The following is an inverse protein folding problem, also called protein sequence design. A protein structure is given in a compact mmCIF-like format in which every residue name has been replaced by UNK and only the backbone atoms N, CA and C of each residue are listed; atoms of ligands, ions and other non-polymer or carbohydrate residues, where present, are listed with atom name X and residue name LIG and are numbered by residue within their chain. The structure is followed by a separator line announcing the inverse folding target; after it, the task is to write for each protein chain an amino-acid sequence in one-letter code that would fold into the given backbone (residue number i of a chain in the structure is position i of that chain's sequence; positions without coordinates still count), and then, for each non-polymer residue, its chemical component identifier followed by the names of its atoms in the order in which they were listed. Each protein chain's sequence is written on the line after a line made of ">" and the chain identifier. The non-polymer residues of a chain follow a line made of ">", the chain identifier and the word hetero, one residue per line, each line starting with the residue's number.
data_IF_087086789595
#
_entry.id   IF_087086789595
#
_cell.length_a   1.000
_cell.length_b   1.000
_cell.length_c   1.000
_cell.angle_alpha   90.00
_cell.angle_beta   90.00
_cell.angle_gamma   90.00
#
_symmetry.space_group_name_H-M   'P 1'
#
loop_
_entity.id
_entity.type
_entity.pdbx_description
1 polymer ?
#
# COMPACT_ATOMS: atom_id res chain seq x y z
N UNK A 1 -25.94 9.33 -13.60
CA UNK A 1 -24.99 9.59 -11.95
C UNK A 1 -24.05 10.47 -12.06
N UNK A 2 -23.90 11.47 -11.06
CA UNK A 2 -23.16 13.05 -11.21
C UNK A 2 -21.57 12.72 -11.19
N UNK A 3 -20.32 13.33 -12.28
CA UNK A 3 -19.39 13.28 -12.22
C UNK A 3 -18.96 14.04 -11.94
N UNK A 4 -17.55 14.52 -11.06
CA UNK A 4 -17.38 15.48 -10.90
C UNK A 4 -15.40 15.50 -11.24
N UNK A 5 -15.78 16.39 -11.84
CA UNK A 5 -13.87 16.30 -12.45
C UNK A 5 -13.36 17.54 -11.79
N UNK A 6 -12.38 17.40 -10.91
CA UNK A 6 -12.35 18.10 -9.59
C UNK A 6 -10.53 18.73 -10.15
N UNK A 7 -9.71 17.89 -11.06
CA UNK A 7 -8.91 18.17 -11.77
C UNK A 7 -7.86 18.42 -10.55
N UNK A 8 -6.66 18.85 -10.28
CA UNK A 8 -5.69 19.02 -9.00
C UNK A 8 -6.16 19.83 -8.12
N UNK A 9 -6.21 19.51 -6.71
CA UNK A 9 -6.60 20.49 -5.28
C UNK A 9 -5.71 20.62 -4.65
N UNK A 10 -5.62 21.87 -3.81
CA UNK A 10 -4.35 22.02 -3.43
C UNK A 10 -4.81 20.56 -1.56
N UNK A 11 -3.71 21.08 -0.62
CA UNK A 11 -3.81 20.80 0.51
C UNK A 11 -4.32 19.50 0.34
N UNK A 12 -5.10 18.75 1.18
CA UNK A 12 -5.85 17.89 1.54
C UNK A 12 -7.53 17.32 0.96
N UNK A 13 -7.80 18.65 0.48
CA UNK A 13 -9.08 18.75 -0.53
C UNK A 13 -9.66 17.36 -1.16
N UNK A 14 -8.34 16.78 -1.76
CA UNK A 14 -8.72 15.78 -3.02
C UNK A 14 -8.93 14.57 -2.09
N UNK A 15 -8.97 14.71 -0.83
CA UNK A 15 -8.86 13.15 0.36
C UNK A 15 -10.17 13.69 1.14
N UNK A 16 -10.57 15.18 1.40
CA UNK A 16 -11.55 15.62 2.01
C UNK A 16 -12.73 15.62 1.31
N UNK A 17 -13.32 15.64 0.21
CA UNK A 17 -14.38 16.02 -0.70
C UNK A 17 -15.23 14.56 -0.73
N UNK A 18 -14.43 13.56 -1.05
CA UNK A 18 -15.44 12.45 -1.18
C UNK A 18 -15.82 11.83 0.30
N UNK A 19 -15.13 12.25 1.35
CA UNK A 19 -15.60 11.95 2.87
C UNK A 19 -16.95 12.80 3.16
N UNK A 20 -16.68 14.04 2.88
CA UNK A 20 -17.91 15.42 2.89
C UNK A 20 -19.25 15.05 2.22
N UNK A 21 -18.58 14.39 1.25
CA UNK A 21 -20.02 13.93 0.20
C UNK A 21 -20.77 12.73 0.69
N UNK A 22 -19.79 11.50 1.34
CA UNK A 22 -20.07 10.26 1.90
C UNK A 22 -21.76 10.98 3.29
N UNK A 23 -20.72 11.65 4.02
CA UNK A 23 -21.27 12.16 5.46
C UNK A 23 -22.69 13.27 4.73
N UNK A 24 -22.58 13.90 3.76
CA UNK A 24 -24.14 15.13 3.69
C UNK A 24 -24.73 13.80 2.51
N UNK A 25 -24.81 12.73 2.20
CA UNK A 25 -25.31 12.05 1.11
C UNK A 25 -25.48 12.03 -0.53
N UNK A 26 -24.46 12.93 -0.62
CA UNK A 26 -23.67 13.25 -1.84
C UNK A 26 -23.36 11.53 -2.27
N UNK A 27 -24.24 11.27 -3.54
CA UNK A 27 -23.71 10.39 -4.31
C UNK A 27 -22.81 11.06 -5.68
N UNK A 28 -21.83 10.26 -6.01
CA UNK A 28 -21.25 10.29 -7.57
C UNK A 28 -19.86 9.74 -7.24
N UNK A 29 -19.10 10.29 -8.55
CA UNK A 29 -17.80 9.91 -9.10
C UNK A 29 -17.38 10.74 -9.03
N UNK A 30 -15.99 11.21 -8.60
CA UNK A 30 -15.03 11.84 -8.44
C UNK A 30 -13.94 11.83 -9.19
N UNK A 31 -12.87 12.44 -9.87
CA UNK A 31 -11.81 12.26 -10.47
C UNK A 31 -10.79 13.60 -10.00
N UNK A 32 -9.62 13.57 -9.37
CA UNK A 32 -9.20 13.87 -8.54
C UNK A 32 -7.59 14.07 -8.47
N UNK A 33 -6.63 14.80 -8.06
CA UNK A 33 -5.63 14.47 -7.50
C UNK A 33 -4.99 15.49 -7.07
N UNK A 34 -4.32 15.30 -5.62
CA UNK A 34 -3.59 16.30 -4.89
C UNK A 34 -2.28 17.13 -5.84
N UNK A 35 -2.74 18.68 -5.60
CA UNK A 35 -1.34 18.93 -6.15
C UNK A 35 0.13 18.73 -5.84
N UNK A 36 -0.31 18.69 -4.40
CA UNK A 36 1.31 18.60 -3.84
C UNK A 36 0.87 17.37 -3.20
N UNK A 37 2.17 16.77 -2.73
CA UNK A 37 2.07 14.95 -2.31
C UNK A 37 2.27 15.36 -1.05
N UNK A 38 0.59 14.54 -0.37
CA UNK A 38 1.05 14.52 0.62
C UNK A 38 0.32 12.75 1.37
N UNK A 39 0.88 12.48 2.58
CA UNK A 39 0.69 11.12 2.72
C UNK A 39 -0.59 10.86 3.67
N UNK A 40 -0.99 9.68 3.70
CA UNK A 40 -2.13 9.32 4.24
C UNK A 40 -2.22 7.96 4.87
N UNK A 41 -2.52 8.01 6.34
CA UNK A 41 -2.65 6.99 7.11
C UNK A 41 -3.98 6.10 7.14
N UNK A 42 -3.98 4.76 6.78
CA UNK A 42 -5.29 4.15 6.76
C UNK A 42 -5.90 4.16 8.01
N UNK A 43 -7.29 3.75 8.33
CA UNK A 43 -8.06 4.30 9.32
C UNK A 43 -7.65 3.66 10.83
N UNK A 44 -7.27 2.36 10.39
CA UNK A 44 -6.73 1.06 11.49
C UNK A 44 -5.39 0.90 11.63
N UNK A 45 -4.29 2.03 11.21
CA UNK A 45 -3.24 1.85 10.51
C UNK A 45 -2.70 2.78 12.47
N UNK A 46 -1.49 2.01 13.01
CA UNK A 46 -0.69 2.82 13.88
C UNK A 46 -0.06 3.99 13.72
N UNK A 47 -0.05 5.07 13.66
CA UNK A 47 0.92 6.02 13.25
C UNK A 47 2.10 6.00 13.65
N UNK A 48 2.72 5.59 14.29
CA UNK A 48 4.35 5.16 15.02
C UNK A 48 4.79 3.95 14.24
N UNK A 49 4.36 3.02 13.43
CA UNK A 49 4.88 1.92 12.75
C UNK A 49 4.29 2.67 11.09
N UNK A 50 3.65 3.02 11.20
CA UNK A 50 3.13 3.98 9.95
C UNK A 50 3.75 4.90 8.86
N UNK A 51 4.23 5.64 9.56
CA UNK A 51 4.64 7.18 9.24
C UNK A 51 5.91 7.61 9.84
N UNK A 52 6.82 7.99 9.45
CA UNK A 52 7.79 8.55 10.29
C UNK A 52 7.17 10.21 9.81
N UNK A 53 6.64 10.68 11.10
CA UNK A 53 6.12 12.24 11.54
C UNK A 53 7.20 13.45 11.26
N UNK A 54 8.57 12.74 11.10
CA UNK A 54 9.60 13.99 11.59
C UNK A 54 9.99 13.71 10.24
N UNK A 55 10.29 13.18 9.31
CA UNK A 55 10.35 12.98 8.03
C UNK A 55 9.78 13.79 7.24
N UNK A 56 7.88 13.22 7.48
CA UNK A 56 7.21 14.26 6.49
C UNK A 56 7.24 15.47 6.93
N UNK A 57 7.50 16.26 8.47
CA UNK A 57 7.46 17.53 8.15
C UNK A 57 9.18 18.15 7.94
N UNK A 58 9.57 17.26 7.86
CA UNK A 58 11.53 18.14 7.34
C UNK A 58 10.80 18.05 5.32
N UNK A 59 10.61 17.31 5.62
CA UNK A 59 9.89 17.29 3.50
C UNK A 59 9.18 17.93 3.12
N UNK A 60 8.59 18.57 4.21
CA UNK A 60 6.87 19.88 3.65
C UNK A 60 6.03 18.83 2.98
N UNK A 61 6.22 17.26 3.65
CA UNK A 61 4.76 16.56 3.04
C UNK A 61 3.49 16.38 4.48
N UNK A 62 2.81 16.74 3.94
CA UNK A 62 1.36 17.11 4.87
C UNK A 62 0.67 15.36 5.18
N UNK A 63 0.29 15.45 6.27
CA UNK A 63 0.24 13.77 6.65
C UNK A 63 -1.18 14.14 7.02
N UNK A 64 -2.55 13.19 7.35
CA UNK A 64 -3.57 13.15 7.69
C UNK A 64 -4.04 11.50 7.51
N UNK A 65 -4.51 10.99 8.63
CA UNK A 65 -5.75 10.33 9.09
C UNK A 65 -7.02 10.20 7.44
N UNK A 66 -7.35 8.94 7.00
CA UNK A 66 -8.34 9.12 6.49
C UNK A 66 -9.78 7.87 7.00
N UNK A 67 -10.56 7.76 7.06
CA UNK A 67 -11.52 6.95 7.10
C UNK A 67 -12.03 5.44 6.53
N UNK A 68 -11.24 5.30 5.15
CA UNK A 68 -10.70 4.18 4.43
C UNK A 68 -9.65 3.52 5.22
N UNK A 69 -9.73 1.77 4.72
CA UNK A 69 -8.92 1.17 5.13
C UNK A 69 -7.28 1.54 4.19
N UNK A 70 -6.67 0.05 4.47
CA UNK A 70 -5.62 -0.26 4.00
C UNK A 70 -4.37 0.92 4.73
N UNK A 71 -3.24 0.89 3.85
CA UNK A 71 -1.80 1.22 5.18
C UNK A 71 -1.22 2.40 4.04
N UNK A 72 -0.38 3.18 4.61
CA UNK A 72 -0.03 3.88 4.48
C UNK A 72 0.42 4.53 2.85
N UNK A 73 -0.09 5.23 2.35
CA UNK A 73 0.10 5.74 0.72
C UNK A 73 0.86 7.41 0.69
N UNK A 74 1.15 7.26 -0.44
CA UNK A 74 1.91 8.52 -1.16
C UNK A 74 1.26 9.20 -1.81
N UNK A 75 0.59 10.15 -2.48
CA UNK A 75 -0.50 11.02 -2.83
C UNK A 75 -0.22 11.78 -3.95
N UNK A 76 0.33 12.72 -4.75
CA UNK A 76 0.39 13.15 -5.35
C UNK A 76 -0.21 13.82 -7.23
N UNK A 77 0.27 14.45 -7.56
CA UNK A 77 -0.26 15.23 -8.77
C UNK A 77 -0.12 14.31 -10.15
N UNK A 78 0.84 12.78 -10.00
CA UNK A 78 0.87 11.76 -10.96
C UNK A 78 0.20 10.84 -10.63
N UNK A 79 -1.40 11.45 -9.99
CA UNK A 79 -2.05 10.19 -9.76
C UNK A 79 -3.37 10.90 -9.94
N UNK A 80 -4.20 9.76 -10.62
CA UNK A 80 -5.70 10.17 -10.94
C UNK A 80 -6.67 9.28 -10.07
N UNK A 81 -6.91 9.95 -8.76
CA UNK A 81 -7.62 9.15 -7.85
C UNK A 81 -9.26 9.44 -8.24
N UNK A 82 -9.99 7.91 -8.32
CA UNK A 82 -10.97 7.79 -8.65
C UNK A 82 -12.24 7.52 -7.35
N UNK A 83 -13.63 8.30 -7.14
CA UNK A 83 -14.02 8.36 -5.50
C UNK A 83 -15.34 7.52 -6.23
N UNK A 84 -16.05 6.81 -5.66
CA UNK A 84 -17.37 6.30 -5.84
C UNK A 84 -18.17 6.93 -4.45
N UNK A 85 -18.81 7.52 -4.12
CA UNK A 85 -19.36 7.54 -3.43
C UNK A 85 -21.22 7.10 -3.75
N UNK A 86 -21.31 5.79 -2.39
CA UNK A 86 -22.92 5.60 -3.29
C UNK A 86 -23.64 5.44 -1.83
N UNK A 87 -25.19 6.08 -1.40
CA UNK A 87 -25.78 5.94 -0.50
C UNK A 87 -25.72 4.44 -0.23
N UNK A 88 -25.84 3.54 0.92
CA UNK A 88 -25.79 2.46 1.48
C UNK A 88 -26.95 1.41 0.66
N UNK A 89 -27.94 2.39 0.29
CA UNK A 89 -29.37 1.20 -0.21
C UNK A 89 -29.44 1.67 -1.81
N UNK A 90 -28.35 2.27 -2.49
CA UNK A 90 -27.94 2.23 -3.99
C UNK A 90 -27.69 0.39 -4.08
N UNK A 91 -29.15 0.83 -5.02
CA UNK A 91 -28.56 -1.16 -5.66
C UNK A 91 -27.25 -1.15 -6.32
N UNK A 92 -26.54 -0.90 -6.69
CA UNK A 92 -25.04 -0.90 -7.09
C UNK A 92 -24.36 -1.01 -5.99
N UNK A 93 -24.41 -0.57 -4.71
CA UNK A 93 -23.46 -0.50 -3.77
C UNK A 93 -24.30 -1.98 -2.61
N UNK A 94 -25.21 -2.72 -3.49
CA UNK A 94 -25.18 -3.92 -2.69
C UNK A 94 -24.17 -5.37 -2.57
N UNK A 95 -24.26 -6.10 -1.81
CA UNK A 95 -22.81 -7.26 -2.02
C UNK A 95 -21.79 -6.68 -0.33
N UNK A 96 -21.11 -7.63 -0.73
CA UNK A 96 -19.70 -7.64 0.81
C UNK A 96 -19.01 -6.80 -0.14
N UNK A 97 -17.72 -6.14 1.14
CA UNK A 97 -17.27 -5.63 0.13
C UNK A 97 -15.95 -6.21 -0.97
N UNK A 98 -15.57 -7.60 -0.68
CA UNK A 98 -14.96 -7.95 -1.79
C UNK A 98 -15.80 -8.17 -3.56
N UNK A 99 -16.93 -8.56 -3.21
CA UNK A 99 -17.89 -8.32 -4.47
C UNK A 99 -17.64 -7.05 -4.50
N UNK A 100 -17.90 -5.45 -4.45
CA UNK A 100 -18.02 -4.63 -4.21
C UNK A 100 -16.36 -3.90 -4.77
N UNK A 101 -15.38 -4.60 -4.57
CA UNK A 101 -14.37 -4.30 -5.05
C UNK A 101 -13.97 -4.89 -6.14
N UNK A 102 -14.47 -6.19 -6.49
CA UNK A 102 -14.09 -6.82 -7.78
C UNK A 102 -15.27 -6.28 -8.84
N UNK A 103 -16.28 -5.85 -8.47
CA UNK A 103 -16.83 -4.57 -9.06
C UNK A 103 -16.83 -3.18 -9.70
N UNK A 104 -15.77 -2.68 -8.51
CA UNK A 104 -15.92 -1.52 -8.98
C UNK A 104 -14.38 -1.27 -9.23
N UNK A 105 -13.49 -2.34 -9.71
CA UNK A 105 -12.32 -2.47 -10.18
C UNK A 105 -12.42 -2.48 -12.30
N UNK A 106 -13.47 -3.78 -12.08
CA UNK A 106 -13.31 -3.80 -13.80
C UNK A 106 -13.94 -2.29 -14.62
N UNK A 107 -14.46 -1.42 -14.74
CA UNK A 107 -14.27 -0.30 -15.01
C UNK A 107 -12.66 0.31 -15.10
N UNK A 108 -11.93 0.00 -14.63
CA UNK A 108 -10.73 0.53 -14.17
C UNK A 108 -9.31 -0.58 -14.66
N UNK A 109 -9.90 -2.09 -15.06
CA UNK A 109 -9.18 -2.69 -15.56
C UNK A 109 -9.33 -2.80 -17.20
N UNK A 110 -10.48 -2.37 -17.81
CA UNK A 110 -11.04 -2.27 -19.06
C UNK A 110 -10.15 -0.85 -19.10
N UNK A 111 -10.01 0.26 -18.50
CA UNK A 111 -9.46 1.69 -18.69
C UNK A 111 -7.72 1.21 -19.49
N UNK A 112 -7.44 0.00 -17.77
CA UNK A 112 -6.14 0.43 -18.47
C UNK A 112 -5.36 -0.94 -19.35
N UNK A 113 -6.66 -1.59 -19.92
CA UNK A 113 -6.66 -2.46 -20.95
C UNK A 113 -6.63 -1.60 -22.55
N UNK A 114 -7.38 -0.88 -22.54
CA UNK A 114 -7.33 0.66 -23.49
C UNK A 114 -6.41 1.32 -23.48
N UNK A 115 -5.30 1.52 -22.87
CA UNK A 115 -3.92 2.28 -22.20
C UNK A 115 -3.17 1.09 -22.88
N UNK A 116 -3.19 0.16 -23.54
CA UNK A 116 -2.31 -1.30 -23.43
C UNK A 116 -1.56 -1.83 -22.36
N UNK A 117 -1.97 -1.65 -21.47
CA UNK A 117 -1.25 -2.90 -20.45
C UNK A 117 -2.86 -3.42 -19.66
N UNK A 118 -2.34 -4.60 -19.99
CA UNK A 118 -3.07 -5.81 -18.90
C UNK A 118 -3.31 -6.02 -17.46
N UNK A 119 -4.02 -5.83 -16.78
CA UNK A 119 -4.25 -5.41 -15.77
C UNK A 119 -5.50 -6.78 -15.24
N UNK A 120 -5.27 -7.27 -13.79
CA UNK A 120 -6.25 -7.75 -13.30
C UNK A 120 -6.64 -7.87 -11.27
N UNK A 121 -7.99 -8.06 -11.21
CA UNK A 121 -7.63 -7.88 -9.61
C UNK A 121 -7.41 -8.88 -9.00
N UNK A 122 -6.32 -8.36 -8.24
CA UNK A 122 -5.52 -8.88 -7.32
C UNK A 122 -6.33 -8.48 -5.52
N UNK A 123 -6.94 -10.05 -4.88
CA UNK A 123 -7.27 -9.66 -3.14
C UNK A 123 -5.99 -9.42 -2.88
N UNK A 124 -6.54 -8.61 -1.37
CA UNK A 124 -7.77 -8.15 -1.08
C UNK A 124 -8.13 -7.24 -1.93
N UNK A 125 -7.49 -6.14 -2.18
CA UNK A 125 -7.52 -4.76 -2.78
C UNK A 125 -7.04 -3.99 -3.75
N UNK A 126 -5.99 -4.69 -4.68
CA UNK A 126 -5.03 -4.34 -5.57
C UNK A 126 -5.24 -4.73 -6.51
N UNK A 127 -4.61 -3.89 -7.90
CA UNK A 127 -5.03 -4.26 -8.99
C UNK A 127 -3.20 -4.35 -9.45
N UNK A 128 -3.09 -5.45 -10.58
CA UNK A 128 -2.05 -5.82 -11.09
C UNK A 128 -1.57 -6.30 -11.81
N UNK A 129 -0.55 -6.02 -12.74
CA UNK A 129 -0.37 -6.20 -14.32
C UNK A 129 -0.07 -7.84 -13.99
N UNK A 130 -0.83 -7.93 -15.42
CA UNK A 130 -0.82 -9.54 -15.97
C UNK A 130 0.53 -10.16 -16.00
N UNK A 131 1.04 -9.58 -16.55
CA UNK A 131 2.85 -9.60 -17.20
C UNK A 131 4.03 -10.12 -16.42
N UNK A 132 3.77 -8.60 -15.28
CA UNK A 132 4.79 -8.30 -14.33
C UNK A 132 4.34 -8.86 -13.32
N UNK A 133 2.91 -9.26 -12.92
CA UNK A 133 2.79 -9.51 -11.64
C UNK A 133 2.92 -8.29 -10.45
N UNK A 134 2.95 -6.86 -11.12
CA UNK A 134 3.31 -6.16 -10.20
C UNK A 134 1.70 -5.17 -9.84
N UNK A 135 1.72 -4.45 -8.75
CA UNK A 135 0.80 -3.81 -8.30
C UNK A 135 1.16 -2.55 -8.88
N UNK A 136 -0.01 -1.78 -10.02
CA UNK A 136 -0.04 -1.04 -10.43
C UNK A 136 -0.96 0.03 -10.05
N UNK A 137 -2.09 -0.03 -9.11
CA UNK A 137 -2.69 0.64 -7.89
C UNK A 137 -3.29 -0.33 -6.82
N UNK A 138 -3.90 0.58 -5.75
CA UNK A 138 -3.87 0.29 -4.74
C UNK A 138 -5.59 0.48 -4.63
N UNK A 139 -6.61 -0.18 -4.14
CA UNK A 139 -7.75 0.69 -3.83
C UNK A 139 -8.25 0.45 -2.54
N UNK A 140 -9.53 1.07 -2.16
CA UNK A 140 -9.99 1.26 -0.69
C UNK A 140 -11.35 1.27 -0.45
N UNK A 141 -12.07 0.96 0.78
CA UNK A 141 -13.21 1.01 0.74
C UNK A 141 -14.19 1.25 1.91
N UNK A 142 -14.87 1.86 2.41
CA UNK A 142 -15.16 2.25 3.85
C UNK A 142 -16.84 2.42 3.44
N UNK A 143 -17.46 2.08 4.76
CA UNK A 143 -19.07 3.18 5.58
C UNK A 143 -18.61 4.49 5.98
N UNK A 144 -19.17 5.19 5.47
CA UNK A 144 -18.62 6.66 5.69
C UNK A 144 -20.15 7.02 5.89
N UNK A 145 -20.73 7.61 6.99
CA UNK A 145 -22.13 7.65 7.11
C UNK A 145 -22.88 6.58 6.92
N UNK A 146 -23.76 7.23 6.30
CA UNK A 146 -25.14 6.37 5.27
C UNK A 146 -24.65 6.10 4.03
N UNK A 147 -23.31 6.22 3.51
CA UNK A 147 -22.41 6.15 2.18
C UNK A 147 -21.64 4.68 2.26
N UNK A 148 -22.02 3.95 1.51
CA UNK A 148 -20.90 2.98 1.41
C UNK A 148 -19.71 3.65 -0.15
N UNK A 149 -18.35 4.00 0.61
CA UNK A 149 -16.94 5.10 0.21
C UNK A 149 -16.76 3.20 -0.89
N UNK A 150 -16.25 3.98 -1.77
CA UNK A 150 -14.86 3.11 -2.79
C UNK A 150 -13.53 4.05 -3.49
N UNK A 151 -12.82 4.01 -3.10
CA UNK A 151 -11.41 4.81 -3.88
C UNK A 151 -10.59 3.92 -4.39
N UNK A 152 -10.11 4.74 -5.49
CA UNK A 152 -8.80 3.89 -5.70
C UNK A 152 -7.75 5.40 -6.82
N UNK A 153 -6.78 4.80 -7.57
CA UNK A 153 -6.20 5.32 -8.23
C UNK A 153 -5.83 4.52 -9.62
N UNK A 154 -5.34 5.89 -10.67
CA UNK A 154 -4.33 5.62 -11.63
C UNK A 154 -2.94 6.26 -11.69
N UNK A 155 -1.85 5.15 -11.40
CA UNK A 155 -0.62 5.45 -10.78
C UNK A 155 -0.26 6.18 -12.77
N UNK A 156 -0.17 7.12 -12.86
CA UNK A 156 0.67 8.16 -13.76
C UNK A 156 1.99 7.44 -13.48
N UNK A 157 2.72 7.67 -12.40
CA UNK A 157 3.96 8.13 -12.26
C UNK A 157 4.02 7.41 -10.20
N UNK A 158 5.17 7.22 -9.61
CA UNK A 158 5.09 6.78 -8.66
C UNK A 158 6.26 7.32 -7.97
N UNK A 159 6.42 7.82 -6.96
CA UNK A 159 7.67 8.15 -6.01
C UNK A 159 8.24 7.18 -4.87
N UNK A 160 8.51 6.30 -5.80
CA UNK A 160 9.23 5.02 -4.46
C UNK A 160 10.17 5.17 -3.50
N UNK A 161 11.11 6.16 -4.10
CA UNK A 161 12.18 6.85 -3.26
C UNK A 161 11.93 8.20 -1.64
N UNK A 162 10.96 8.74 -2.08
CA UNK A 162 9.88 9.25 -1.38
C UNK A 162 8.99 8.36 -0.44
N UNK A 163 8.23 7.63 -0.77
CA UNK A 163 7.84 6.56 -0.40
C UNK A 163 8.59 5.67 0.58
N UNK A 164 9.43 4.72 0.58
CA UNK A 164 10.81 4.37 1.16
C UNK A 164 10.82 5.42 2.43
N UNK A 165 10.69 6.20 2.17
CA UNK A 165 11.37 7.54 3.19
C UNK A 165 10.00 7.88 4.52
N UNK A 166 8.94 8.05 3.83
CA UNK A 166 7.89 8.16 4.54
C UNK A 166 7.46 7.14 5.78
N UNK A 167 7.83 5.87 5.50
CA UNK A 167 7.52 4.26 6.84
C UNK A 167 9.30 5.28 7.90
N UNK A 168 8.52 5.01 8.79
CA UNK A 168 9.39 4.66 10.18
C UNK A 168 10.62 3.30 10.05
N UNK A 169 11.57 3.38 10.11
CA UNK A 169 12.36 2.34 9.70
C UNK A 169 13.54 1.94 10.99
N UNK A 170 13.94 0.95 11.41
CA UNK A 170 15.02 1.00 12.93
C UNK A 170 16.25 1.53 11.90
N UNK A 171 16.71 1.19 10.75
CA UNK A 171 18.16 1.63 10.04
C UNK A 171 17.94 1.95 8.68
N UNK A 172 18.97 2.17 8.16
CA UNK A 172 18.87 2.28 6.20
C UNK A 172 19.09 1.43 5.36
N UNK A 173 19.67 -0.12 6.41
CA UNK A 173 19.43 -1.44 5.61
C UNK A 173 17.64 -1.39 5.47
N UNK A 174 16.86 -1.54 6.24
CA UNK A 174 15.68 -1.51 6.31
C UNK A 174 14.64 -0.63 5.30
N UNK A 175 15.51 0.40 5.24
CA UNK A 175 14.78 1.56 3.85
C UNK A 175 14.97 0.94 2.90
N UNK A 176 16.63 0.86 2.91
CA UNK A 176 17.17 0.08 1.24
C UNK A 176 16.16 -1.17 0.82
N UNK A 177 15.88 -2.10 1.27
CA UNK A 177 15.10 -3.46 1.47
C UNK A 177 13.50 -2.87 0.68
N UNK A 178 13.07 -2.10 1.21
CA UNK A 178 11.38 -1.48 1.19
C UNK A 178 11.56 -0.82 -0.02
N UNK A 179 12.52 0.20 -0.08
CA UNK A 179 12.85 0.68 -1.83
C UNK A 179 12.85 -0.39 -2.45
N UNK A 180 13.94 -1.33 -2.70
CA UNK A 180 14.00 -2.22 -3.42
C UNK A 180 12.77 -3.30 -3.52
N UNK A 181 12.02 -3.49 -2.77
CA UNK A 181 10.68 -4.31 -2.83
C UNK A 181 9.84 -3.43 -3.37
N UNK A 182 9.85 -2.12 -3.19
CA UNK A 182 8.79 -0.90 -3.90
C UNK A 182 8.95 -1.69 -5.33
N UNK A 183 10.36 -0.90 -6.14
CA UNK A 183 10.85 -0.76 -7.37
C UNK A 183 10.32 -2.38 -7.84
N UNK A 184 10.64 -2.75 -6.94
CA UNK A 184 9.84 -4.85 -7.85
C UNK A 184 9.07 -5.06 -7.80
N UNK A 185 8.26 -4.61 -7.38
CA UNK A 185 6.79 -5.12 -7.19
C UNK A 185 5.53 -3.99 -7.30
N UNK A 186 5.70 -2.79 -7.68
CA UNK A 186 5.29 -1.45 -7.81
C UNK A 186 5.59 -1.11 -9.38
N UNK A 187 4.21 -0.46 -9.85
CA UNK A 187 4.81 -0.16 -11.31
C UNK A 187 3.41 0.85 -11.63
N UNK A 188 3.65 1.74 -12.63
CA UNK A 188 2.77 2.89 -13.24
C UNK A 188 2.77 2.74 -14.49
N UNK A 189 1.65 4.00 -15.06
CA UNK A 189 2.06 4.05 -17.00
C UNK A 189 3.26 4.01 -17.10
N UNK A 190 3.85 5.10 -16.65
CA UNK A 190 4.86 5.92 -17.30
C UNK A 190 6.34 4.20 -17.29
N UNK A 191 6.21 3.50 -16.10
CA UNK A 191 7.12 2.36 -16.27
C UNK A 191 6.39 1.15 -17.66
N UNK A 192 5.11 1.52 -17.41
CA UNK A 192 4.34 0.31 -18.50
C UNK A 192 4.61 0.52 -19.86
N UNK A 193 4.45 1.76 -20.61
CA UNK A 193 4.24 2.12 -21.47
C UNK A 193 5.41 3.12 -21.65
N UNK A 194 6.14 3.29 -21.22
CA UNK A 194 7.88 4.56 -21.77
C UNK A 194 7.16 5.59 -21.38
N UNK A 195 6.22 6.68 -21.39
CA UNK A 195 5.55 7.34 -20.77
C UNK A 195 4.30 7.71 -19.96
N UNK A 196 4.09 8.77 -19.61
CA UNK A 196 2.60 9.40 -18.98
C UNK A 196 2.08 9.87 -20.31
N UNK A 197 0.53 8.93 -20.14
CA UNK A 197 -0.43 9.36 -21.01
C UNK A 197 -1.18 10.77 -20.59
N UNK A 198 -1.75 11.73 -21.34
CA UNK A 198 -2.18 12.71 -20.83
C UNK A 198 -3.80 12.39 -19.79
N UNK A 199 -3.78 13.23 -19.20
CA UNK A 199 -4.95 12.78 -18.14
C UNK A 199 -6.24 12.74 -18.51
N UNK A 200 -6.38 13.87 -19.89
CA UNK A 200 -7.90 13.99 -20.24
C UNK A 200 -8.07 12.24 -20.97
N UNK A 201 -6.80 11.69 -21.83
CA UNK A 201 -7.15 10.43 -22.44
C UNK A 201 -7.28 9.43 -21.29
N UNK A 202 -6.65 9.63 -20.03
CA UNK A 202 -6.93 8.61 -19.19
C UNK A 202 -8.04 8.41 -18.32
N UNK A 203 -8.94 10.05 -18.04
CA UNK A 203 -10.15 10.21 -18.02
C UNK A 203 -11.20 9.59 -18.72
N UNK A 204 -11.29 10.00 -19.84
CA UNK A 204 -12.10 9.69 -21.32
C UNK A 204 -12.11 7.75 -21.13
N UNK A 205 -11.42 7.54 -20.70
CA UNK A 205 -10.94 5.92 -20.76
C UNK A 205 -12.09 5.64 -19.25
N UNK A 206 -11.85 5.89 -18.46
CA UNK A 206 -12.10 5.44 -16.85
C UNK A 206 -14.00 5.93 -17.27
N UNK A 207 -14.38 7.39 -17.94
CA UNK A 207 -16.02 7.53 -17.99
C UNK A 207 -16.45 6.86 -18.58
N UNK A 208 -15.69 6.22 -19.90
CA UNK A 208 -16.44 5.34 -21.18
C UNK A 208 -16.69 4.28 -20.10
N UNK A 209 -15.84 4.02 -19.28
CA UNK A 209 -16.26 2.24 -18.40
C UNK A 209 -17.02 2.43 -17.71
N UNK A 210 -17.16 3.16 -16.74
CA UNK A 210 -17.61 3.80 -15.47
C UNK A 210 -19.40 4.15 -16.30
N UNK A 211 -19.23 4.21 -16.90
CA UNK A 211 -20.71 5.01 -17.76
C UNK A 211 -21.24 3.65 -17.86
N UNK A 212 -20.62 2.40 -18.61
CA UNK A 212 -21.50 1.11 -19.00
C UNK A 212 -21.90 0.65 -17.17
N UNK A 213 -21.28 0.94 -16.06
CA UNK A 213 -21.80 0.42 -14.47
C UNK A 213 -22.97 1.39 -14.06
N UNK A 214 -22.49 2.60 -14.10
CA UNK A 214 -23.45 3.50 -13.58
C UNK A 214 -24.46 4.10 -14.50
N UNK A 215 -24.99 3.73 -15.69
CA UNK A 215 -25.24 4.77 -16.86
C UNK A 215 -25.01 6.03 -17.13
N UNK A 216 -25.38 6.73 -17.81
CA UNK A 216 -25.00 8.22 -18.53
C UNK A 216 -24.41 9.22 -16.98
N UNK A 217 -23.36 9.01 -17.56
CA UNK A 217 -22.53 10.12 -16.29
C UNK A 217 -23.02 11.81 -16.70
N UNK A 218 -23.31 12.89 -15.56
CA UNK A 218 -23.48 13.93 -15.80
C UNK A 218 -22.36 14.97 -15.59
N UNK A 219 -21.33 15.62 -15.75
CA UNK A 219 -20.67 16.87 -15.32
C UNK A 219 -21.77 17.43 -14.23
N UNK A 220 -20.90 17.61 -13.03
CA UNK A 220 -21.26 18.24 -12.08
C UNK A 220 -20.04 18.94 -11.17
N UNK A 221 -21.04 19.93 -10.42
CA UNK A 221 -19.85 20.72 -9.50
C UNK A 221 -20.27 20.72 -8.21
N UNK A 222 -19.36 20.66 -7.23
CA UNK A 222 -19.45 20.71 -5.69
C UNK A 222 -19.94 21.95 -5.29
N UNK A 223 -20.91 21.53 -4.24
CA UNK A 223 -21.58 22.91 -3.67
C UNK A 223 -20.64 23.14 -2.75
N UNK A 224 -21.52 24.19 -2.28
CA UNK A 224 -20.64 25.20 -0.91
C UNK A 224 -20.87 24.37 0.51
N UNK A 225 -21.55 23.05 0.44
CA UNK A 225 -22.07 22.76 2.08
C UNK A 225 -20.77 21.30 1.75
N UNK A 226 -20.74 20.50 0.71
CA UNK A 226 -19.65 19.66 0.73
C UNK A 226 -18.28 20.52 0.95
N UNK A 227 -17.71 21.47 0.06
CA UNK A 227 -16.71 22.14 0.30
C UNK A 227 -16.08 22.72 1.46
N UNK A 228 -17.47 23.36 2.45
CA UNK A 228 -17.24 23.32 3.97
C UNK A 228 -17.23 22.14 5.06
N UNK A 229 -18.00 21.28 4.59
CA UNK A 229 -17.71 20.34 5.09
C UNK A 229 -16.04 19.62 5.25
N UNK A 230 -15.82 19.36 3.91
CA UNK A 230 -14.12 18.62 3.59
C UNK A 230 -13.35 19.68 4.44
N UNK A 231 -13.67 21.13 4.17
CA UNK A 231 -12.39 21.76 5.56
C UNK A 231 -12.93 21.63 6.95
N UNK A 232 -13.94 21.50 7.16
CA UNK A 232 -14.29 20.92 8.57
C UNK A 232 -13.28 19.14 8.77
N UNK A 233 -13.68 18.38 8.01
CA UNK A 233 -13.19 17.31 8.00
C UNK A 233 -11.89 17.20 7.78
N UNK A 234 -11.21 18.04 7.31
CA UNK A 234 -9.43 18.18 7.07
C UNK A 234 -8.77 18.40 8.46
N UNK A 235 -9.29 19.67 9.18
CA UNK A 235 -9.28 19.79 10.77
C UNK A 235 -9.10 18.44 11.87
N UNK A 236 -9.55 17.60 11.06
CA UNK A 236 -9.88 16.86 12.23
C UNK A 236 -8.90 15.75 11.88
N UNK A 237 -9.05 15.41 10.49
CA UNK A 237 -8.12 13.83 9.76
C UNK A 237 -6.57 14.67 9.94
N UNK A 238 -6.70 15.53 10.28
CA UNK A 238 -4.97 16.37 10.60
C UNK A 238 -4.71 16.56 11.95
N UNK A 239 -5.62 16.43 12.79
CA UNK A 239 -5.90 16.58 14.30
C UNK A 239 -4.45 15.66 15.03
N UNK A 240 -3.77 16.09 15.67
CA UNK A 240 -2.67 14.95 16.40
C UNK A 240 -3.49 13.91 16.91
N UNK A 241 -4.91 14.09 17.60
CA UNK A 241 -5.60 13.23 18.33
C UNK A 241 -5.98 12.44 17.36
N UNK A 242 -6.73 12.49 15.89
CA UNK A 242 -6.95 11.51 14.83
C UNK A 242 -5.70 11.05 14.29
N UNK A 243 -4.74 11.48 14.11
CA UNK A 243 -3.28 11.37 14.02
C UNK A 243 -3.06 9.88 15.33
N UNK A 244 -2.79 10.25 16.21
CA UNK A 244 -2.49 9.17 17.16
C UNK A 244 -3.16 8.23 17.53
N UNK A 245 -4.70 8.45 17.50
CA UNK A 245 -5.34 7.22 17.58
C UNK A 245 -4.77 5.37 17.37
N UNK A 246 -4.58 5.18 19.10
CA UNK A 246 -3.43 3.97 19.57
C UNK A 246 -4.81 2.86 18.89
N UNK A 247 -3.96 1.87 18.13
CA UNK A 247 -4.55 0.96 16.86
C UNK A 247 -3.47 -0.08 17.33
N UNK A 248 -4.07 -1.13 16.56
CA UNK A 248 -2.55 -2.66 16.84
C UNK A 248 -1.64 -2.57 16.15
N UNK A 249 -0.65 -2.51 16.66
CA UNK A 249 0.84 -2.07 16.22
C UNK A 249 0.92 -3.03 14.81
N UNK A 250 0.93 -2.63 13.90
CA UNK A 250 2.02 -3.65 13.15
C UNK A 250 3.46 -4.09 12.80
N UNK A 251 3.73 -4.98 13.06
CA UNK A 251 5.21 -5.39 12.84
C UNK A 251 5.48 -5.63 11.50
N UNK A 252 4.98 -5.16 10.41
CA UNK A 252 5.57 -5.37 9.49
C UNK A 252 4.53 -3.98 8.43
N UNK A 253 5.40 -3.88 7.34
CA UNK A 253 5.09 -2.88 6.23
C UNK A 253 4.33 -3.19 5.01
N UNK A 254 2.83 -3.53 5.01
CA UNK A 254 2.60 -4.15 3.44
C UNK A 254 2.89 -2.72 2.09
N UNK A 255 3.57 -3.88 1.15
CA UNK A 255 3.79 -3.13 -0.30
C UNK A 255 2.63 -3.48 -0.89
N UNK A 256 2.33 -4.27 -1.05
CA UNK A 256 1.27 -5.08 -1.94
C UNK A 256 0.48 -6.18 -1.97
N UNK A 257 -0.46 -6.36 -2.24
CA UNK A 257 -1.57 -7.56 -1.45
C UNK A 257 -1.10 -8.59 -1.82
N UNK A 258 -0.57 -9.83 -0.63
CA UNK A 258 0.18 -10.65 -0.56
C UNK A 258 2.15 -10.65 0.09
N UNK A 259 1.97 -8.93 -0.20
CA UNK A 259 3.51 -8.14 -0.35
C UNK A 259 3.50 -7.52 0.86
N UNK A 260 4.42 -8.27 1.61
CA UNK A 260 4.76 -7.87 3.28
C UNK A 260 6.52 -7.66 3.31
N UNK A 261 6.71 -6.59 4.54
CA UNK A 261 8.35 -6.40 4.83
C UNK A 261 8.27 -6.68 6.28
N UNK A 262 8.87 -7.78 7.14
CA UNK A 262 9.07 -7.63 8.11
C UNK A 262 10.65 -7.16 8.83
N UNK A 263 10.17 -6.90 9.94
CA UNK A 263 11.77 -6.72 10.87
C UNK A 263 11.70 -7.61 12.12
N UNK A 264 12.56 -8.78 12.21
CA UNK A 264 12.37 -9.32 13.75
C UNK A 264 13.73 -8.97 14.49
N UNK A 265 13.84 -9.50 15.56
CA UNK A 265 14.98 -9.58 16.09
C UNK A 265 15.11 -10.63 17.39
N UNK A 266 15.96 -11.57 17.59
CA UNK A 266 15.82 -12.53 18.76
C UNK A 266 17.52 -12.58 19.03
N UNK A 267 17.56 -13.07 20.24
CA UNK A 267 18.97 -12.80 21.18
C UNK A 267 19.53 -14.36 21.54
N UNK A 268 20.29 -14.69 20.35
CA UNK A 268 20.84 -16.29 21.01
C UNK A 268 21.71 -15.86 22.08
N UNK A 269 21.78 -17.30 22.16
CA UNK A 269 23.29 -17.06 23.33
C UNK A 269 24.46 -16.76 22.42
N UNK A 270 24.94 -17.29 21.20
CA UNK A 270 26.13 -16.30 20.57
C UNK A 270 26.08 -14.90 19.73
N UNK A 271 24.78 -14.64 20.25
CA UNK A 271 24.48 -13.02 19.48
C UNK A 271 23.26 -13.18 19.34
N UNK A 272 22.58 -11.28 18.74
CA UNK A 272 21.40 -11.40 18.64
C UNK A 272 21.94 -11.55 17.04
N UNK A 273 20.57 -11.94 16.02
CA UNK A 273 20.08 -11.86 15.19
C UNK A 273 18.83 -11.43 14.67
N UNK A 274 18.99 -10.11 13.60
CA UNK A 274 18.31 -9.17 13.49
C UNK A 274 18.09 -10.02 11.44
N UNK A 275 16.49 -9.69 11.15
CA UNK A 275 16.11 -10.28 9.82
C UNK A 275 14.92 -9.85 9.71
N UNK A 276 15.42 -8.91 8.26
CA UNK A 276 14.92 -8.41 7.67
C UNK A 276 14.01 -9.27 6.35
N UNK A 277 12.39 -8.91 6.33
CA UNK A 277 11.74 -10.15 5.61
C UNK A 277 11.20 -9.63 4.20
N UNK A 278 10.91 -9.95 3.49
CA UNK A 278 9.97 -9.64 2.24
C UNK A 278 9.45 -10.90 2.25
N UNK A 279 8.28 -11.05 2.94
CA UNK A 279 7.64 -12.24 2.23
C UNK A 279 6.35 -11.85 1.43
N UNK A 280 6.03 -12.78 0.41
CA UNK A 280 5.26 -13.26 -0.91
C UNK A 280 4.46 -14.20 -0.65
N UNK A 281 3.11 -14.15 -0.12
CA UNK A 281 2.20 -14.70 0.36
C UNK A 281 2.64 -15.69 1.38
N UNK A 282 3.18 -16.84 1.28
CA UNK A 282 3.46 -17.17 2.23
C UNK A 282 4.97 -17.95 2.28
N UNK A 283 5.66 -17.36 0.89
CA UNK A 283 6.80 -18.19 1.19
C UNK A 283 7.72 -16.49 1.01
N UNK A 284 8.90 -16.92 1.57
CA UNK A 284 10.27 -16.08 1.91
C UNK A 284 10.60 -15.82 0.33
N UNK A 285 10.17 -14.14 0.20
CA UNK A 285 10.95 -13.11 -0.99
C UNK A 285 12.58 -13.15 -0.10
N UNK A 286 13.06 -11.77 -0.10
CA UNK A 286 14.42 -11.61 -0.11
C UNK A 286 14.75 -11.63 1.49
N UNK A 287 15.31 -12.50 2.00
CA UNK A 287 16.00 -12.79 2.97
C UNK A 287 16.92 -11.91 3.37
N UNK A 288 17.32 -11.20 4.46
CA UNK A 288 18.63 -10.18 4.87
C UNK A 288 18.68 -10.62 6.13
N UNK A 289 19.39 -11.34 7.12
CA UNK A 289 20.21 -11.56 7.90
C UNK A 289 21.48 -11.14 8.87
N UNK A 290 21.60 -10.27 10.01
CA UNK A 290 22.72 -9.54 10.26
C UNK A 290 22.51 -9.47 11.89
N UNK A 291 23.60 -9.00 12.59
CA UNK A 291 23.34 -8.37 14.06
C UNK A 291 25.22 -8.88 14.76
N UNK A 292 24.98 -9.23 15.87
CA UNK A 292 26.25 -9.75 16.62
C UNK A 292 26.77 -11.05 17.07
N UNK A 293 25.66 -12.33 15.61
CA UNK A 293 26.25 -13.34 16.08
C UNK A 293 27.31 -13.92 14.85
N UNK A 294 27.98 -15.41 15.56
CA UNK A 294 29.70 -15.08 14.84
C UNK A 294 28.63 -16.13 13.36
N UNK A 295 29.35 -16.73 12.51
CA UNK A 295 28.35 -17.58 11.60
C UNK A 295 30.04 -17.37 10.33
N UNK A 296 30.98 -18.14 10.34
CA UNK A 296 31.88 -18.85 9.73
C UNK A 296 31.64 -19.93 8.71
N UNK A 297 32.27 -19.49 7.32
CA UNK A 297 33.08 -18.57 6.73
C UNK A 297 31.79 -17.76 6.87
N UNK A 298 32.22 -16.10 6.97
CA UNK A 298 31.27 -14.95 7.03
C UNK A 298 30.53 -14.82 5.43
N UNK A 299 31.41 -15.09 4.82
CA UNK A 299 30.63 -14.49 3.22
C UNK A 299 29.13 -15.59 2.86
N UNK A 300 29.65 -16.89 3.47
CA UNK A 300 28.00 -17.71 3.28
C UNK A 300 27.22 -17.14 3.89
N UNK A 301 27.00 -16.18 4.47
CA UNK A 301 25.36 -15.89 5.24
C UNK A 301 24.60 -15.47 4.17
N UNK A 302 25.41 -14.68 2.87
CA UNK A 302 24.19 -14.41 1.67
C UNK A 302 23.72 -15.50 0.57
N UNK A 303 24.68 -16.48 0.68
CA UNK A 303 24.48 -18.04 0.33
C UNK A 303 23.04 -18.47 0.95
N UNK A 304 23.25 -18.51 2.03
CA UNK A 304 21.76 -19.03 3.16
C UNK A 304 20.61 -17.81 2.75
N UNK A 305 20.73 -16.78 2.72
CA UNK A 305 19.92 -15.74 2.65
C UNK A 305 19.06 -16.28 1.08
N UNK A 306 20.10 -16.53 0.11
CA UNK A 306 19.34 -16.85 -1.21
C UNK A 306 18.59 -18.43 -1.04
N UNK A 307 19.70 -18.70 -0.39
CA UNK A 307 19.02 -20.45 -0.15
C UNK A 307 17.35 -20.58 0.87
N UNK A 308 17.45 -19.68 1.27
CA UNK A 308 15.67 -19.66 1.93
C UNK A 308 14.93 -18.86 1.32
N UNK A 309 15.23 -18.58 -0.44
CA UNK A 309 13.75 -17.66 -0.76
C UNK A 309 12.92 -18.66 -1.77
N UNK A 310 12.08 -19.01 -1.65
CA UNK A 310 10.80 -19.70 -1.83
C UNK A 310 10.39 -20.79 -0.84
N UNK A 311 11.11 -20.68 -0.02
CA UNK A 311 10.46 -21.38 1.49
C UNK A 311 9.49 -20.98 2.32
N UNK A 312 8.67 -22.20 2.61
CA UNK A 312 7.23 -21.21 3.06
C UNK A 312 7.75 -20.32 4.66
N UNK A 313 6.82 -19.78 4.99
CA UNK A 313 7.60 -19.08 6.15
C UNK A 313 6.89 -19.81 7.40
N UNK A 314 7.19 -21.00 7.56
CA UNK A 314 6.93 -21.90 8.48
C UNK A 314 8.41 -22.77 9.32
N UNK A 315 8.17 -22.28 10.48
CA UNK A 315 9.71 -22.46 11.58
C UNK A 315 10.52 -23.87 11.25
N UNK A 316 9.56 -24.93 10.99
CA UNK A 316 10.56 -25.79 11.06
C UNK A 316 11.20 -26.51 9.42
N UNK A 317 10.08 -25.65 8.52
CA UNK A 317 10.75 -25.56 6.51
C UNK A 317 11.67 -25.27 6.94
N UNK A 318 11.99 -24.02 7.47
CA UNK A 318 13.04 -22.55 7.54
C UNK A 318 14.34 -23.51 8.19
N UNK A 319 13.86 -23.88 9.28
CA UNK A 319 14.90 -24.94 10.17
C UNK A 319 15.57 -25.85 9.19
N UNK A 320 14.35 -27.05 8.74
CA UNK A 320 15.80 -27.80 7.91
C UNK A 320 16.17 -27.57 6.44
N UNK A 321 16.03 -26.63 6.35
CA UNK A 321 17.02 -25.37 5.07
C UNK A 321 17.95 -25.01 5.61
N UNK A 322 17.94 -24.15 6.91
CA UNK A 322 19.50 -23.78 7.87
C UNK A 322 20.29 -25.10 7.86
N UNK A 323 19.57 -26.15 8.47
CA UNK A 323 20.47 -27.37 8.91
C UNK A 323 20.68 -27.87 7.95
N UNK A 324 20.11 -28.16 6.74
CA UNK A 324 21.19 -28.87 5.54
C UNK A 324 22.19 -28.27 5.09
N UNK A 325 21.96 -26.67 4.53
CA UNK A 325 22.95 -25.64 4.57
C UNK A 325 23.84 -25.52 5.49
N UNK A 326 24.16 -25.67 6.77
CA UNK A 326 25.32 -25.36 7.70
C UNK A 326 26.03 -26.80 7.16
N UNK A 327 25.06 -28.05 7.07
CA UNK A 327 25.95 -29.27 6.92
C UNK A 327 26.76 -29.43 5.86
N UNK A 328 26.11 -28.95 4.87
CA UNK A 328 26.25 -29.12 3.30
C UNK A 328 27.75 -28.37 3.17
N UNK A 329 27.15 -27.00 3.57
CA UNK A 329 29.01 -25.83 3.73
C UNK A 329 29.83 -25.81 4.79
N UNK A 330 29.41 -26.92 5.77
CA UNK A 330 30.83 -26.70 6.83
C UNK A 330 30.42 -25.69 7.60
N UNK A 331 29.30 -24.70 7.81
CA UNK A 331 29.28 -23.81 8.52
C UNK A 331 29.54 -23.33 10.18
N UNK A 332 30.28 -22.87 10.71
CA UNK A 332 30.24 -23.10 12.14
C UNK A 332 29.59 -21.40 12.65
N UNK A 333 28.87 -21.81 13.54
CA UNK A 333 27.70 -20.83 14.15
C UNK A 333 27.63 -20.78 15.97
N UNK A 334 29.40 -20.34 16.34
CA UNK A 334 28.87 -20.82 17.83
C UNK A 334 28.28 -20.05 18.59
N UNK A 335 27.31 -20.69 19.32
CA UNK A 335 26.17 -20.36 20.67
C UNK A 335 24.87 -19.91 19.61
N UNK A 336 24.70 -20.07 18.59
CA UNK A 336 23.53 -19.80 17.67
C UNK A 336 23.37 -21.18 16.66
N UNK A 337 22.06 -21.59 16.89
CA UNK A 337 21.52 -22.88 16.33
C UNK A 337 20.64 -22.19 14.90
N UNK A 338 20.30 -23.18 14.35
CA UNK A 338 19.19 -23.30 13.36
C UNK A 338 17.56 -23.23 13.36
N UNK A 339 17.72 -23.37 14.80
CA UNK A 339 16.02 -22.89 15.46
C UNK A 339 16.26 -21.61 15.84
N UNK A 340 17.45 -20.94 16.15
CA UNK A 340 18.02 -19.53 16.60
C UNK A 340 17.48 -18.71 15.26
N UNK A 341 18.38 -19.13 14.01
CA UNK A 341 17.49 -18.20 13.23
C UNK A 341 16.38 -18.51 12.53
N UNK A 342 15.91 -19.70 12.32
CA UNK A 342 14.23 -19.71 12.29
C UNK A 342 13.37 -18.86 12.69
N UNK A 343 13.90 -18.89 14.58
CA UNK A 343 13.21 -17.81 15.05
C UNK A 343 13.12 -16.75 14.96
N UNK A 344 14.58 -16.30 14.59
CA UNK A 344 14.35 -14.73 13.93
C UNK A 344 13.49 -14.33 12.88
N UNK A 345 14.09 -15.32 11.98
CA UNK A 345 12.72 -14.65 10.41
C UNK A 345 11.59 -14.85 10.53
N UNK A 346 10.90 -15.71 11.60
CA UNK A 346 9.51 -16.05 11.68
C UNK A 346 9.08 -14.72 12.93
N UNK A 347 9.61 -14.49 13.04
CA UNK A 347 9.33 -13.60 14.64
C UNK A 347 8.69 -13.80 16.10
N UNK A 348 8.58 -13.29 17.27
CA UNK A 348 7.66 -13.84 18.05
C UNK A 348 6.36 -13.98 18.01
N UNK A 349 6.11 -12.91 16.93
CA UNK A 349 4.65 -12.41 17.20
C UNK A 349 3.61 -12.88 15.69
N UNK A 350 3.96 -14.58 15.44
CA UNK A 350 2.95 -15.04 14.64
C UNK A 350 2.14 -16.05 15.51
#
# INVERSE_FOLDING_TARGET
>A
MNLYRLGKLPGFDAMTVFHAMAYLGVEGLVFVSPSDPIVTLGYFQDAKTGVDLDYCQRANLGVMRREVGGGTTLLDSNQIFFQIILHKDNEIARGDALDLYRKFSEPVIKAYGDLGVKVRFKEVNDLITVEGNKKITGEGGANIGESKVFVGGILLDFDTETMSKVFPVPNEEYRQQILQTLENNVTSLKKELGQIPSREFVENRLIHHFSELFGPLEEGSLNTEVLNKARELEKLYTSEEFISRKRKENTSIKIASGIHVYENRYKAVGGTIHSIIELKEKKLGKVNLYGDFTFLPKEKVRDLEEALVDVEMEKEQIKQVITLFIQKEKIDTPGVTPEDFATAIVGTNI
#
